data_IF_204873964946
#
_entry.id   IF_204873964946
#
_cell.length_a   1.000
_cell.length_b   1.000
_cell.length_c   1.000
_cell.angle_alpha   90.00
_cell.angle_beta   90.00
_cell.angle_gamma   90.00
#
_symmetry.space_group_name_H-M   'P 1'
#
loop_
_entity.id
_entity.type
_entity.pdbx_description
1 polymer ?
#
# COMPACT_ATOMS: atom_id res chain seq x y z
N UNK A 1 -30.29 -84.12 40.71
CA UNK A 1 -30.12 -85.34 40.13
C UNK A 1 -29.90 -84.66 38.72
N UNK A 2 -28.97 -85.33 37.56
CA UNK A 2 -29.10 -85.66 36.79
C UNK A 2 -30.38 -84.91 35.40
N UNK A 3 -29.24 -84.04 34.07
CA UNK A 3 -28.78 -84.72 33.16
C UNK A 3 -29.84 -84.25 31.67
N UNK A 4 -29.43 -84.43 30.87
CA UNK A 4 -28.23 -84.42 29.75
C UNK A 4 -28.38 -83.28 28.48
N UNK A 5 -26.73 -82.98 28.18
CA UNK A 5 -26.80 -82.27 26.54
C UNK A 5 -27.63 -81.59 25.75
N UNK A 6 -27.33 -81.09 25.32
CA UNK A 6 -27.24 -80.39 23.76
C UNK A 6 -25.92 -80.31 23.30
N UNK A 7 -25.01 -80.80 22.36
CA UNK A 7 -23.58 -80.78 21.69
C UNK A 7 -23.66 -79.95 19.97
N UNK A 8 -23.45 -79.19 20.22
CA UNK A 8 -22.77 -79.00 18.69
C UNK A 8 -20.97 -78.67 18.53
N UNK A 9 -20.67 -79.21 17.12
CA UNK A 9 -19.07 -79.21 17.76
C UNK A 9 -18.47 -78.92 16.31
N UNK A 10 -17.66 -78.71 15.67
CA UNK A 10 -17.01 -78.07 14.09
C UNK A 10 -17.74 -77.37 14.01
N UNK A 11 -16.56 -76.40 13.29
CA UNK A 11 -15.02 -76.80 12.45
C UNK A 11 -14.41 -75.22 12.34
N UNK A 12 -13.28 -74.96 13.01
CA UNK A 12 -12.22 -73.80 12.29
C UNK A 12 -11.99 -74.05 10.73
N UNK A 13 -11.74 -72.90 10.11
CA UNK A 13 -11.00 -73.18 9.01
C UNK A 13 -10.30 -71.70 8.79
N UNK A 14 -8.85 -71.62 8.97
CA UNK A 14 -8.74 -70.31 8.62
C UNK A 14 -7.79 -70.71 7.13
N UNK A 15 -8.39 -69.43 6.75
CA UNK A 15 -7.94 -69.17 5.12
C UNK A 15 -6.93 -67.87 5.13
N UNK A 16 -5.86 -68.13 5.45
CA UNK A 16 -4.45 -67.40 4.42
C UNK A 16 -4.75 -66.58 3.39
N UNK A 17 -5.17 -65.12 3.42
CA UNK A 17 -4.95 -64.37 1.95
C UNK A 17 -3.84 -63.55 1.96
N UNK A 18 -3.16 -64.43 0.90
CA UNK A 18 -1.87 -63.70 0.42
C UNK A 18 -2.16 -62.15 0.12
N UNK A 19 -0.54 -61.08 0.73
CA UNK A 19 -1.02 -59.82 0.09
C UNK A 19 -0.81 -59.13 -1.40
N UNK A 20 -1.92 -58.59 -1.94
CA UNK A 20 -2.13 -57.76 -3.25
C UNK A 20 -0.65 -57.06 -3.23
N UNK A 21 -0.12 -57.30 -4.61
CA UNK A 21 0.61 -56.66 -5.13
C UNK A 21 0.25 -55.24 -5.40
N UNK A 22 0.14 -54.17 -5.08
CA UNK A 22 -0.42 -53.31 -5.86
C UNK A 22 0.92 -51.85 -6.38
N UNK A 23 0.98 -52.08 -7.73
CA UNK A 23 1.27 -51.61 -8.37
C UNK A 23 1.07 -50.42 -8.77
N UNK A 24 2.16 -49.18 -8.29
CA UNK A 24 1.60 -47.58 -8.05
C UNK A 24 1.59 -47.54 -9.77
N UNK A 25 0.59 -47.15 -10.02
CA UNK A 25 0.58 -45.78 -11.69
C UNK A 25 1.75 -45.19 -11.02
N UNK A 26 2.91 -44.66 -11.68
CA UNK A 26 3.05 -43.62 -11.61
C UNK A 26 2.96 -42.21 -12.73
N UNK A 27 2.08 -41.39 -12.15
CA UNK A 27 1.55 -40.49 -12.64
C UNK A 27 2.78 -39.65 -12.90
N UNK A 28 2.80 -39.29 -14.34
CA UNK A 28 3.58 -38.21 -15.25
C UNK A 28 3.63 -36.84 -14.24
N UNK A 29 4.68 -36.76 -14.06
CA UNK A 29 5.29 -35.48 -13.78
C UNK A 29 5.47 -34.53 -14.86
N UNK A 30 4.72 -33.90 -14.83
CA UNK A 30 5.00 -32.83 -16.03
C UNK A 30 5.45 -31.72 -15.39
N UNK A 31 6.89 -32.15 -15.36
CA UNK A 31 7.68 -30.72 -15.04
C UNK A 31 8.05 -29.81 -16.70
N UNK A 32 6.97 -28.88 -16.50
CA UNK A 32 7.42 -28.17 -17.59
C UNK A 32 5.82 -27.39 -17.78
N UNK A 33 5.53 -26.44 -16.63
CA UNK A 33 4.74 -24.99 -16.23
C UNK A 33 5.85 -24.16 -17.02
N UNK A 34 6.08 -24.05 -17.74
CA UNK A 34 6.66 -22.88 -18.91
C UNK A 34 5.89 -21.55 -18.23
N UNK A 35 5.91 -20.77 -17.03
CA UNK A 35 5.76 -19.34 -16.48
C UNK A 35 4.99 -18.63 -17.80
N UNK A 36 3.90 -18.16 -17.97
CA UNK A 36 3.30 -17.24 -19.26
C UNK A 36 4.32 -16.18 -19.29
N UNK A 37 4.73 -15.65 -20.35
CA UNK A 37 5.58 -14.25 -19.99
C UNK A 37 5.41 -13.03 -19.62
N UNK A 38 6.07 -12.53 -18.58
CA UNK A 38 6.15 -11.54 -17.61
C UNK A 38 5.31 -10.58 -18.57
N UNK A 39 4.49 -9.81 -18.72
CA UNK A 39 3.56 -8.57 -19.27
C UNK A 39 5.01 -7.21 -18.94
N UNK A 40 4.99 -6.81 -19.90
CA UNK A 40 5.82 -5.29 -19.64
C UNK A 40 5.03 -4.11 -20.32
N UNK A 41 5.53 -2.90 -19.49
CA UNK A 41 4.52 -1.69 -19.69
C UNK A 41 5.93 -0.78 -19.20
N UNK A 42 5.88 0.29 -19.95
CA UNK A 42 6.33 1.43 -19.61
C UNK A 42 8.18 1.91 -20.06
N UNK A 43 8.59 2.57 -19.33
CA UNK A 43 9.86 2.58 -19.45
C UNK A 43 11.20 3.18 -18.37
N UNK A 44 11.94 3.24 -18.48
CA UNK A 44 12.92 4.53 -17.46
C UNK A 44 13.06 5.65 -18.51
N UNK A 45 12.88 6.78 -17.96
CA UNK A 45 13.79 7.48 -18.83
C UNK A 45 14.64 8.21 -18.06
N UNK A 46 16.07 8.53 -18.20
CA UNK A 46 16.98 8.98 -18.27
C UNK A 46 17.04 10.77 -18.42
N UNK A 47 17.03 10.97 -17.18
CA UNK A 47 17.35 12.88 -17.27
C UNK A 47 18.62 13.27 -16.49
N UNK A 48 19.30 12.40 -15.82
CA UNK A 48 20.44 12.60 -15.27
C UNK A 48 21.03 11.42 -15.21
N UNK A 49 22.84 11.31 -15.38
CA UNK A 49 23.47 10.35 -15.36
C UNK A 49 23.12 9.64 -14.50
N UNK A 50 23.46 9.94 -13.06
CA UNK A 50 23.24 9.81 -11.91
C UNK A 50 22.17 8.74 -11.19
N UNK A 51 20.84 8.74 -12.12
CA UNK A 51 19.93 8.02 -12.14
C UNK A 51 20.33 6.39 -12.14
N UNK A 52 21.63 6.62 -12.81
CA UNK A 52 21.67 4.97 -13.60
C UNK A 52 22.78 4.01 -12.35
N UNK A 53 22.67 4.76 -11.27
CA UNK A 53 23.46 3.94 -9.82
C UNK A 53 21.75 3.67 -9.26
N UNK A 54 20.76 4.32 -9.22
CA UNK A 54 19.48 3.91 -8.66
C UNK A 54 18.27 2.95 -9.56
N UNK A 55 18.56 3.16 -10.65
CA UNK A 55 17.56 2.50 -11.84
C UNK A 55 18.74 2.21 -12.71
N UNK A 56 18.42 0.79 -13.77
CA UNK A 56 19.45 0.37 -14.37
C UNK A 56 18.13 1.02 -15.41
N UNK A 57 18.62 1.41 -16.81
CA UNK A 57 18.34 2.24 -17.97
C UNK A 57 17.35 1.15 -18.67
N UNK A 58 17.74 -0.51 -18.92
CA UNK A 58 16.93 -1.14 -19.48
C UNK A 58 15.90 -2.01 -18.18
N UNK A 59 16.15 -1.59 -17.42
CA UNK A 59 15.00 -2.34 -16.32
C UNK A 59 13.75 -2.15 -16.68
N UNK A 60 13.27 -3.54 -16.01
CA UNK A 60 11.96 -3.99 -17.14
C UNK A 60 10.61 -3.71 -15.92
N UNK A 61 10.08 -3.07 -15.97
CA UNK A 61 9.12 -2.94 -15.41
C UNK A 61 7.57 -3.83 -15.80
N UNK A 62 6.87 -4.31 -14.71
CA UNK A 62 6.48 -5.94 -14.98
C UNK A 62 5.15 -5.82 -14.49
N UNK A 63 3.76 -5.82 -15.41
CA UNK A 63 2.52 -5.65 -14.95
C UNK A 63 2.59 -7.14 -14.14
N UNK A 64 2.05 -7.26 -12.77
CA UNK A 64 2.01 -7.94 -11.77
C UNK A 64 0.51 -8.31 -11.60
N UNK A 65 -0.70 -7.57 -11.85
CA UNK A 65 -2.22 -7.85 -11.65
C UNK A 65 -2.42 -6.52 -12.45
N UNK A 66 -3.55 -7.25 -12.28
CA UNK A 66 -5.07 -5.83 -13.68
C UNK A 66 -5.94 -5.86 -12.84
N UNK A 67 -6.96 -5.14 -13.44
CA UNK A 67 -8.65 -5.20 -13.14
C UNK A 67 -9.07 -4.46 -12.08
N UNK A 68 -7.90 -3.57 -11.43
CA UNK A 68 -8.43 -2.69 -10.20
C UNK A 68 -9.47 -1.12 -10.47
N UNK A 69 -10.61 -0.78 -9.67
CA UNK A 69 -10.73 0.33 -9.87
C UNK A 69 -9.77 1.73 -9.78
N UNK A 70 -9.39 1.43 -9.09
CA UNK A 70 -8.37 2.88 -8.60
C UNK A 70 -7.03 1.98 -7.64
N UNK A 71 -5.92 1.56 -7.66
CA UNK A 71 -5.31 0.45 -7.27
C UNK A 71 -4.49 1.57 -6.35
N UNK A 72 -4.02 1.42 -5.12
CA UNK A 72 -3.93 2.72 -3.99
C UNK A 72 -2.56 2.32 -2.87
N UNK A 73 -2.24 2.89 -2.16
CA UNK A 73 -1.61 2.32 -0.94
C UNK A 73 -0.74 0.77 -0.87
N UNK A 74 0.19 0.75 -1.79
CA UNK A 74 0.58 -0.76 -1.37
C UNK A 74 1.77 -0.28 0.25
N UNK A 75 1.89 -1.60 0.59
CA UNK A 75 3.01 -1.40 1.55
C UNK A 75 2.81 -3.05 0.94
N UNK A 76 4.18 -3.74 1.86
CA UNK A 76 4.97 -4.79 1.99
C UNK A 76 5.08 -5.20 3.51
N UNK A 77 4.52 -6.50 3.39
CA UNK A 77 4.69 -7.33 4.74
C UNK A 77 5.66 -8.30 5.02
N UNK A 78 6.97 -7.91 5.26
CA UNK A 78 7.85 -8.51 5.26
C UNK A 78 8.07 -10.13 6.15
N UNK A 79 7.36 -10.12 7.28
CA UNK A 79 6.98 -11.25 8.37
C UNK A 79 6.10 -12.73 7.20
N UNK A 80 5.56 -12.02 6.29
CA UNK A 80 4.16 -12.85 5.09
C UNK A 80 5.26 -12.55 4.08
N UNK A 81 5.98 -11.92 3.67
CA UNK A 81 6.48 -12.01 1.90
C UNK A 81 5.28 -11.89 1.34
N UNK A 82 4.99 -11.21 1.50
CA UNK A 82 3.30 -10.33 0.70
C UNK A 82 3.42 -8.73 0.56
N UNK A 83 2.57 -8.81 -0.77
CA UNK A 83 2.27 -6.86 -0.83
C UNK A 83 0.73 -6.89 -0.63
N UNK A 84 0.00 -6.13 0.59
CA UNK A 84 -0.88 -5.01 0.30
C UNK A 84 -0.74 -4.24 -0.08
N UNK A 85 -2.31 -3.80 -0.74
CA UNK A 85 -2.73 -3.07 -1.68
C UNK A 85 -3.84 -2.69 -1.53
N UNK A 86 -4.52 -1.05 -1.27
CA UNK A 86 -6.00 -0.69 -1.72
C UNK A 86 -6.49 -0.84 -3.05
N UNK A 87 -7.79 -1.23 -3.36
CA UNK A 87 -8.45 -0.78 -4.25
C UNK A 87 -10.31 0.09 -3.79
N UNK A 88 -9.62 0.99 -3.87
CA UNK A 88 -10.56 2.41 -3.44
C UNK A 88 -11.91 2.47 -3.13
N UNK A 89 -12.15 2.83 -4.49
CA UNK A 89 -13.89 2.68 -4.83
C UNK A 89 -14.51 1.53 -4.16
N UNK A 90 -14.19 -0.26 -4.62
CA UNK A 90 -13.96 -1.23 -4.10
C UNK A 90 -14.37 -1.70 -3.05
N UNK A 91 -13.61 -0.79 -2.23
CA UNK A 91 -13.69 -1.32 -0.52
C UNK A 91 -12.95 -2.65 -0.08
N UNK A 92 -12.04 -2.64 -1.00
CA UNK A 92 -10.98 -4.15 -0.80
C UNK A 92 -9.55 -3.36 -0.59
N UNK A 93 -8.76 -4.14 0.42
CA UNK A 93 -7.59 -4.71 0.29
C UNK A 93 -7.29 -5.95 -0.51
N UNK A 94 -6.60 -5.66 -1.43
CA UNK A 94 -5.80 -6.93 -2.07
C UNK A 94 -4.35 -7.63 -1.90
N UNK A 95 -4.27 -8.66 -1.38
CA UNK A 95 -2.82 -9.50 -1.29
C UNK A 95 -2.42 -10.16 -2.43
N UNK A 96 -1.27 -9.20 -2.74
CA UNK A 96 -0.38 -10.22 -4.12
C UNK A 96 0.74 -10.91 -2.90
N UNK A 97 1.54 -11.83 -3.69
CA UNK A 97 2.47 -12.70 -3.64
C UNK A 97 2.99 -13.38 -4.68
N UNK A 98 4.74 -13.70 -4.83
CA UNK A 98 5.54 -13.67 -5.54
C UNK A 98 4.91 -15.16 -6.24
N UNK A 99 4.85 -16.09 -7.43
CA UNK A 99 4.00 -16.85 -8.23
C UNK A 99 3.07 -16.50 -8.35
N UNK A 100 2.43 -15.18 -7.96
CA UNK A 100 1.01 -14.66 -8.72
C UNK A 100 -0.27 -15.07 -7.81
N UNK A 101 -0.24 -15.29 -6.33
CA UNK A 101 -1.58 -15.50 -6.00
C UNK A 101 -2.02 -14.22 -5.53
N UNK A 102 -2.89 -13.93 -5.81
CA UNK A 102 -3.21 -12.78 -6.21
C UNK A 102 -4.85 -13.23 -5.24
N UNK A 103 -5.22 -12.59 -4.29
CA UNK A 103 -6.27 -12.70 -3.49
C UNK A 103 -6.78 -11.41 -2.92
N UNK A 104 -8.77 -11.43 -2.01
CA UNK A 104 -8.73 -10.39 -1.15
C UNK A 104 -7.98 -10.60 -0.29
N UNK A 105 -7.93 -9.64 0.87
CA UNK A 105 -7.09 -9.20 1.80
C UNK A 105 -8.43 -9.12 3.19
N UNK A 106 -8.96 -8.23 2.69
CA UNK A 106 -10.37 -7.45 3.70
C UNK A 106 -11.05 -6.87 3.16
N UNK A 107 -12.46 -7.26 3.29
CA UNK A 107 -13.88 -6.54 2.84
C UNK A 107 -14.81 -6.57 4.05
N UNK A 108 -15.42 -5.56 4.09
CA UNK A 108 -14.60 -4.43 3.81
C UNK A 108 -13.28 -3.72 4.58
N UNK A 109 -13.00 -2.69 3.89
CA UNK A 109 -11.47 -2.20 4.09
C UNK A 109 -11.40 -0.62 4.48
N UNK A 110 -12.67 0.42 4.26
CA UNK A 110 -12.54 1.49 4.60
C UNK A 110 -14.09 1.95 5.34
N UNK A 111 -15.35 1.41 4.47
CA UNK A 111 -16.83 1.85 5.66
C UNK A 111 -17.52 0.39 5.92
N UNK A 112 -17.25 0.79 6.84
CA UNK A 112 -18.03 -0.44 8.12
C UNK A 112 -19.30 -0.21 7.85
N UNK A 113 -20.03 1.22 7.83
CA UNK A 113 -21.48 0.58 8.15
C UNK A 113 -22.70 0.12 7.01
N UNK A 114 -23.79 0.41 7.02
CA UNK A 114 -24.56 -0.14 6.27
C UNK A 114 -25.71 0.48 5.13
N UNK A 115 -25.53 1.82 5.82
CA UNK A 115 -25.86 2.62 4.76
C UNK A 115 -25.38 3.06 3.39
N UNK A 116 -25.97 2.40 2.40
CA UNK A 116 -25.33 2.77 1.11
C UNK A 116 -24.62 4.48 1.15
N UNK A 117 -23.99 4.52 0.55
CA UNK A 117 -23.25 6.05 0.25
C UNK A 117 -22.35 5.99 -0.98
N UNK A 118 -22.16 7.45 -1.70
CA UNK A 118 -20.97 7.48 -2.63
C UNK A 118 -19.96 8.08 -2.31
N UNK A 119 -19.20 8.73 -3.36
CA UNK A 119 -17.69 8.84 -3.12
C UNK A 119 -16.69 7.24 -3.11
N UNK A 120 -15.42 7.54 -2.89
CA UNK A 120 -14.45 6.39 -2.75
C UNK A 120 -15.01 6.15 -1.56
N UNK A 121 -15.51 4.69 -0.96
CA UNK A 121 -15.67 4.56 0.14
C UNK A 121 -14.80 3.21 0.67
N UNK A 122 -13.74 2.78 0.31
CA UNK A 122 -12.50 1.75 0.57
C UNK A 122 -11.65 2.58 1.72
N UNK A 123 -10.60 1.47 1.83
CA UNK A 123 -9.18 1.88 2.10
C UNK A 123 -8.36 2.55 1.43
N UNK A 124 -7.53 3.79 1.88
CA UNK A 124 -6.82 4.33 1.01
C UNK A 124 -5.22 3.80 1.03
N UNK A 125 -4.22 4.75 2.19
CA UNK A 125 -3.30 4.72 1.93
C UNK A 125 -3.20 3.17 3.10
N UNK A 126 -1.92 2.57 3.69
CA UNK A 126 -1.42 1.83 4.24
C UNK A 126 -0.37 1.76 4.54
N UNK A 127 0.04 1.48 6.14
CA UNK A 127 1.27 1.54 6.48
C UNK A 127 1.33 0.29 8.22
N UNK A 128 2.72 0.14 8.26
CA UNK A 128 2.99 -1.05 9.25
C UNK A 128 3.21 0.05 10.69
N UNK A 129 2.79 -0.49 11.55
CA UNK A 129 3.57 0.15 12.82
C UNK A 129 4.82 -0.49 13.34
N UNK A 130 5.34 -0.51 14.35
CA UNK A 130 6.87 -1.22 14.95
C UNK A 130 6.55 -2.44 14.89
N UNK A 131 5.44 -2.77 15.19
CA UNK A 131 4.91 -4.63 15.62
C UNK A 131 4.38 -5.26 14.28
N UNK A 132 4.44 -4.52 13.22
CA UNK A 132 3.90 -5.47 12.12
C UNK A 132 2.53 -5.46 12.13
N UNK A 133 1.78 -4.43 12.77
CA UNK A 133 -0.25 -4.21 12.49
C UNK A 133 -0.06 -3.47 11.50
N UNK A 134 -0.84 -3.74 11.03
CA UNK A 134 -1.72 -2.89 9.89
C UNK A 134 -2.37 -1.81 9.88
N UNK A 135 -1.95 -0.70 9.52
CA UNK A 135 -2.80 0.95 9.74
C UNK A 135 -3.28 1.38 8.28
N UNK A 136 -4.44 1.36 8.36
CA UNK A 136 -5.07 1.79 7.62
C UNK A 136 -5.96 3.31 7.45
N UNK A 137 -5.99 4.14 6.21
CA UNK A 137 -6.94 5.32 6.31
C UNK A 137 -7.37 4.69 5.53
N UNK A 138 -9.05 5.04 6.11
CA UNK A 138 -10.45 4.72 5.79
C UNK A 138 -11.39 5.94 5.53
N UNK A 139 -11.29 5.98 4.17
CA UNK A 139 -11.72 7.04 3.40
C UNK A 139 -13.43 6.90 4.08
N UNK A 140 -14.53 5.78 4.04
CA UNK A 140 -15.62 5.40 4.31
C UNK A 140 -15.77 5.93 5.99
N UNK A 141 -15.02 5.19 6.82
CA UNK A 141 -15.39 5.47 7.81
C UNK A 141 -15.04 6.97 8.55
N UNK A 142 -14.20 7.85 7.42
CA UNK A 142 -13.23 9.01 7.98
C UNK A 142 -12.34 9.19 8.95
N UNK A 143 -11.44 8.13 9.24
CA UNK A 143 -10.67 7.52 10.35
C UNK A 143 -9.34 7.23 10.14
N UNK A 144 -8.59 6.85 10.67
CA UNK A 144 -7.12 6.18 10.94
C UNK A 144 -7.50 5.63 11.80
N UNK A 145 -7.46 4.01 11.32
CA UNK A 145 -7.65 2.69 12.24
C UNK A 145 -6.65 1.37 12.12
N UNK A 146 -6.18 0.46 12.61
CA UNK A 146 -5.67 -0.60 13.30
C UNK A 146 -6.10 -1.57 12.74
N UNK A 147 -5.95 -2.49 11.94
CA UNK A 147 -6.88 -3.67 11.81
C UNK A 147 -6.34 -4.79 13.63
N UNK A 148 -7.43 -5.21 14.24
CA UNK A 148 -7.53 -6.03 15.54
C UNK A 148 -6.88 -7.09 15.25
N UNK A 149 -6.47 -7.59 14.28
CA UNK A 149 -6.30 -9.20 13.70
C UNK A 149 -4.89 -9.24 13.59
N UNK A 150 -4.02 -10.36 13.19
CA UNK A 150 -2.66 -10.18 12.73
C UNK A 150 -3.06 -10.17 11.40
N UNK A 151 -2.13 -9.65 10.70
CA UNK A 151 -1.78 -9.71 9.09
C UNK A 151 -1.83 -10.94 8.27
N UNK A 152 -1.14 -12.00 9.27
CA UNK A 152 -1.15 -12.93 8.74
C UNK A 152 -2.97 -14.18 8.29
N UNK A 153 -3.77 -13.77 9.57
CA UNK A 153 -5.09 -13.94 9.52
C UNK A 153 -5.98 -12.77 10.01
N UNK A 154 -6.60 -12.40 8.91
CA UNK A 154 -7.38 -10.85 8.96
C UNK A 154 -8.89 -11.36 8.79
N UNK A 155 -9.13 -9.94 10.17
CA UNK A 155 -10.42 -10.34 9.71
C UNK A 155 -10.87 -8.61 9.58
N UNK A 156 -12.41 -8.22 9.10
CA UNK A 156 -12.23 -6.83 9.38
C UNK A 156 -13.31 -6.14 10.57
N UNK A 157 -12.02 -6.27 11.85
CA UNK A 157 -12.28 -5.53 13.09
C UNK A 157 -11.26 -4.62 12.88
N UNK A 158 -11.94 -3.82 13.75
CA UNK A 158 -10.49 -2.40 13.44
C UNK A 158 -10.77 -1.78 15.15
N UNK A 159 -9.83 -1.27 14.99
CA UNK A 159 -9.68 -0.12 16.11
C UNK A 159 -9.65 1.30 15.78
N UNK A 160 -10.07 2.32 16.04
CA UNK A 160 -9.98 3.43 15.90
C UNK A 160 -8.85 4.50 16.59
N UNK A 161 -7.76 4.30 15.71
CA UNK A 161 -6.62 5.32 16.07
C UNK A 161 -6.89 6.82 16.59
N UNK A 162 -7.66 7.63 15.32
CA UNK A 162 -8.11 8.59 15.60
C UNK A 162 -9.34 9.29 14.56
N UNK A 163 -10.43 9.43 14.72
CA UNK A 163 -11.46 9.82 14.33
C UNK A 163 -12.27 11.57 13.61
N UNK A 164 -11.44 12.16 14.50
CA UNK A 164 -11.79 13.82 15.00
C UNK A 164 -10.81 14.71 15.24
N UNK A 165 -10.60 16.08 14.60
CA UNK A 165 -10.06 17.01 15.20
C UNK A 165 -10.64 18.21 15.65
N UNK A 166 -10.50 18.51 17.09
CA UNK A 166 -10.92 19.89 17.73
C UNK A 166 -12.61 19.29 18.02
N UNK A 167 -13.30 18.07 17.70
CA UNK A 167 -14.08 17.71 17.87
C UNK A 167 -15.29 17.61 16.65
N UNK A 168 -14.35 17.65 15.42
CA UNK A 168 -15.14 17.57 14.20
C UNK A 168 -14.09 16.62 13.43
N UNK A 169 -15.66 15.72 12.73
CA UNK A 169 -14.93 14.68 11.90
C UNK A 169 -13.42 14.49 10.76
N UNK A 170 -12.58 14.39 10.92
CA UNK A 170 -11.94 14.57 9.49
C UNK A 170 -12.24 14.28 8.29
N UNK A 171 -11.70 15.05 7.10
CA UNK A 171 -12.28 15.17 5.76
C UNK A 171 -12.60 13.58 5.28
N UNK A 172 -11.43 12.51 4.87
CA UNK A 172 -10.82 11.38 4.35
C UNK A 172 -9.81 10.91 4.59
N UNK A 173 -9.27 10.59 5.57
CA UNK A 173 -7.40 10.70 5.59
C UNK A 173 -7.05 9.28 4.62
N UNK A 174 -5.98 9.79 3.91
CA UNK A 174 -5.88 9.80 2.69
C UNK A 174 -4.70 8.52 2.65
N UNK A 175 -3.00 9.18 3.14
CA UNK A 175 -2.06 8.19 3.33
C UNK A 175 -1.25 8.41 4.43
N UNK A 176 -0.64 7.69 5.37
CA UNK A 176 -0.20 7.49 6.30
C UNK A 176 1.44 7.03 6.75
N UNK A 177 1.87 7.69 7.51
CA UNK A 177 3.55 6.89 7.33
C UNK A 177 3.60 7.17 9.28
N UNK A 178 4.64 6.49 9.87
CA UNK A 178 4.97 6.17 11.15
C UNK A 178 6.68 6.95 10.62
N UNK A 179 7.11 7.76 11.54
CA UNK A 179 8.53 8.01 12.33
C UNK A 179 8.51 7.11 13.48
N UNK A 180 10.33 6.86 13.21
CA UNK A 180 10.88 5.99 14.36
C UNK A 180 10.37 5.75 15.65
N UNK A 181 10.00 6.84 16.16
CA UNK A 181 9.91 7.54 17.29
C UNK A 181 8.23 6.40 17.97
N UNK A 182 7.69 6.30 17.09
CA UNK A 182 6.48 5.66 17.23
C UNK A 182 4.75 6.85 16.64
N UNK A 183 5.26 8.31 16.30
CA UNK A 183 4.52 9.35 16.06
C UNK A 183 4.00 9.06 14.63
N UNK A 184 2.13 8.84 14.50
CA UNK A 184 2.42 8.49 12.85
C UNK A 184 1.89 9.68 12.35
N UNK A 185 2.41 10.11 11.10
CA UNK A 185 1.46 10.90 10.41
C UNK A 185 0.51 10.85 9.09
N UNK A 186 -0.05 11.43 9.26
CA UNK A 186 -0.98 11.56 7.92
C UNK A 186 -1.92 12.78 6.94
N UNK A 187 -2.31 12.61 6.24
CA UNK A 187 -2.87 13.43 5.32
C UNK A 187 -4.89 13.45 5.11
N UNK A 188 -4.98 14.45 5.06
CA UNK A 188 -6.58 14.86 5.02
C UNK A 188 -7.33 15.11 3.75
N UNK A 189 -6.89 15.15 2.92
CA UNK A 189 -8.05 15.66 1.77
C UNK A 189 -9.06 15.01 1.91
N UNK A 190 -10.09 15.40 0.76
CA UNK A 190 -11.51 15.11 0.69
C UNK A 190 -11.92 14.23 -0.03
N UNK A 191 -11.32 13.54 -0.37
CA UNK A 191 -11.46 12.73 -2.10
C UNK A 191 -12.09 11.64 -1.64
N UNK A 192 -12.67 10.96 -0.37
CA UNK A 192 -13.42 10.01 0.25
C UNK A 192 -14.67 10.58 0.33
N UNK A 193 -14.92 11.72 0.30
CA UNK A 193 -16.18 12.55 0.45
C UNK A 193 -17.16 12.49 -0.47
N UNK A 194 -18.45 12.04 -0.48
CA UNK A 194 -19.19 12.06 -2.16
C UNK A 194 -19.23 12.96 -3.04
N UNK A 195 -19.25 14.08 -2.76
CA UNK A 195 -18.55 15.56 -3.61
C UNK A 195 -17.87 15.81 -3.19
N UNK A 196 -16.78 15.24 -2.64
CA UNK A 196 -15.26 15.74 -2.62
C UNK A 196 -14.95 17.04 -1.68
N UNK A 197 -14.71 18.24 -2.45
CA UNK A 197 -14.34 19.47 -1.80
C UNK A 197 -15.08 20.33 -1.73
N UNK A 198 -16.42 20.27 -2.65
CA UNK A 198 -17.75 20.68 -2.14
C UNK A 198 -18.35 20.33 -1.03
N UNK A 199 -18.35 18.79 -0.61
CA UNK A 199 -19.62 17.88 0.13
C UNK A 199 -19.74 19.33 1.36
N UNK A 200 -21.07 18.80 1.31
CA UNK A 200 -21.68 19.20 2.56
C UNK A 200 -21.30 18.73 4.09
N UNK A 201 -20.86 17.60 3.64
CA UNK A 201 -20.77 16.18 5.15
C UNK A 201 -19.29 16.79 6.03
N UNK A 202 -18.79 17.40 5.00
CA UNK A 202 -17.35 18.27 5.58
C UNK A 202 -17.52 19.19 6.89
N UNK A 203 -16.69 18.81 7.52
CA UNK A 203 -16.74 19.91 9.05
C UNK A 203 -15.74 20.47 9.19
N UNK A 204 -14.69 20.18 8.71
CA UNK A 204 -13.16 21.08 8.68
C UNK A 204 -12.91 22.35 7.05
N UNK A 205 -12.72 23.05 7.56
CA UNK A 205 -12.91 23.87 6.14
C UNK A 205 -11.65 24.29 5.64
N UNK A 206 -10.35 23.34 5.86
CA UNK A 206 -8.95 23.05 5.64
C UNK A 206 -8.73 21.89 4.72
N UNK A 207 -7.80 21.19 4.71
CA UNK A 207 -7.55 19.86 4.16
C UNK A 207 -5.86 20.27 5.40
N UNK A 208 -6.18 18.82 5.66
CA UNK A 208 -4.70 18.31 6.98
C UNK A 208 -3.94 17.41 6.95
N UNK A 209 -2.65 18.61 7.20
CA UNK A 209 -1.54 17.13 7.55
C UNK A 209 -1.69 17.20 9.23
N UNK A 210 -1.40 16.20 9.25
CA UNK A 210 -1.76 15.61 11.41
C UNK A 210 -0.21 14.66 11.64
N UNK A 211 -0.16 14.80 13.07
CA UNK A 211 0.61 13.68 13.29
C UNK A 211 -0.70 13.41 15.22
N UNK A 212 -0.07 11.73 14.79
CA UNK A 212 -0.31 11.14 16.51
C UNK A 212 0.68 11.08 17.22
N UNK A 213 0.54 11.19 18.58
CA UNK A 213 1.75 11.14 19.75
C UNK A 213 1.33 9.19 19.68
N UNK A 214 2.37 8.38 19.92
CA UNK A 214 1.76 7.50 20.92
C UNK A 214 0.76 6.93 22.28
N UNK A 215 1.03 8.43 23.01
CA UNK A 215 -0.19 8.48 23.67
C UNK A 215 -1.60 8.95 23.40
N UNK A 216 -2.08 9.20 21.73
CA UNK A 216 -2.95 9.71 21.28
C UNK A 216 -3.44 10.75 21.12
N UNK A 217 -2.51 11.93 21.27
CA UNK A 217 -2.50 13.46 21.25
C UNK A 217 -2.46 13.14 20.07
N UNK A 218 -3.52 14.04 18.95
CA UNK A 218 -3.63 14.32 17.55
C UNK A 218 -2.89 16.13 17.57
N UNK A 219 -2.25 16.32 16.62
CA UNK A 219 -1.86 17.55 16.25
C UNK A 219 -2.33 18.09 15.08
N UNK A 220 -2.33 19.78 14.57
CA UNK A 220 -2.91 19.98 13.08
C UNK A 220 -1.08 20.13 12.84
N UNK A 221 -0.37 20.03 12.19
CA UNK A 221 0.91 20.52 11.05
C UNK A 221 0.91 21.38 9.98
N UNK A 222 -0.12 21.50 9.51
CA UNK A 222 -0.49 21.90 8.01
C UNK A 222 -1.46 22.24 7.49
N UNK A 223 -2.27 23.24 7.30
CA UNK A 223 -3.62 23.60 6.93
C UNK A 223 -3.76 23.95 5.82
N UNK A 224 -2.74 24.78 5.29
CA UNK A 224 -2.62 25.93 3.56
C UNK A 224 -2.46 25.19 2.55
N UNK A 225 -2.62 23.84 2.42
CA UNK A 225 -2.52 22.76 1.29
C UNK A 225 -3.71 22.91 0.71
N UNK A 226 -4.64 22.73 -0.43
CA UNK A 226 -5.17 22.55 -0.96
C UNK A 226 -5.76 20.86 -1.22
N UNK A 227 -5.24 20.16 -1.68
CA UNK A 227 -5.08 18.98 -1.55
C UNK A 227 -3.79 17.96 -0.83
N UNK A 228 -3.37 18.03 0.24
CA UNK A 228 -2.47 17.51 0.80
C UNK A 228 -2.45 15.81 0.60
N UNK A 229 -1.71 14.78 -0.02
CA UNK A 229 -1.93 13.78 -0.28
C UNK A 229 -0.83 12.54 0.12
N UNK A 230 0.36 12.01 -0.48
CA UNK A 230 1.45 11.10 0.19
C UNK A 230 2.68 12.04 1.13
N UNK A 231 3.03 11.10 1.71
CA UNK A 231 4.12 11.89 2.34
C UNK A 231 4.89 10.49 3.46
N UNK A 232 6.25 11.18 3.13
CA UNK A 232 7.46 10.45 3.85
C UNK A 232 8.36 11.06 4.40
N UNK A 233 8.92 10.21 5.12
CA UNK A 233 10.33 10.93 5.67
C UNK A 233 11.57 11.08 4.91
N UNK A 234 12.53 11.59 5.00
CA UNK A 234 14.39 11.86 5.06
C UNK A 234 14.31 10.84 5.81
N UNK A 235 16.27 9.66 5.08
CA UNK A 235 16.54 8.82 6.58
C UNK A 235 17.06 8.99 7.94
N UNK A 236 17.32 9.82 7.78
CA UNK A 236 17.31 10.56 9.23
C UNK A 236 16.17 11.22 10.31
N UNK A 237 15.21 11.49 9.09
CA UNK A 237 13.86 11.96 9.85
C UNK A 237 14.18 13.23 9.98
N UNK A 238 14.64 13.69 9.94
CA UNK A 238 15.02 15.24 10.24
C UNK A 238 13.96 16.34 9.10
N UNK A 239 13.51 16.03 8.01
CA UNK A 239 12.98 16.43 6.82
C UNK A 239 11.38 15.41 6.53
N UNK A 240 10.58 16.39 6.44
CA UNK A 240 8.89 15.29 5.94
C UNK A 240 8.93 15.87 4.85
N UNK A 241 8.63 14.98 3.69
CA UNK A 241 8.10 15.79 2.61
C UNK A 241 6.25 15.71 2.41
N UNK A 242 5.71 15.98 1.58
CA UNK A 242 4.43 16.19 1.83
C UNK A 242 4.32 16.26 0.00
N UNK A 243 3.58 15.93 -0.67
CA UNK A 243 2.65 16.11 -1.70
C UNK A 243 1.56 16.48 -1.74
N UNK A 244 1.03 17.41 -2.65
CA UNK A 244 -0.09 18.45 -2.82
C UNK A 244 -0.60 17.85 -4.23
N UNK A 245 -1.63 17.36 -4.81
CA UNK A 245 -2.25 17.07 -5.49
C UNK A 245 -3.21 17.91 -6.73
N UNK A 246 -2.87 19.17 -6.26
CA UNK A 246 -3.67 20.71 -6.98
C UNK A 246 -3.17 20.43 -8.42
N UNK A 247 -4.10 20.29 -9.71
CA UNK A 247 -3.20 20.67 -10.48
C UNK A 247 -2.55 22.46 -11.01
N UNK A 248 -3.57 23.04 -10.22
CA UNK A 248 -2.55 24.51 -10.44
C UNK A 248 -1.44 24.59 -9.36
N UNK A 249 -0.95 23.80 -8.58
CA UNK A 249 0.00 23.66 -7.93
C UNK A 249 0.33 22.21 -7.41
N UNK A 250 0.90 21.63 -8.19
CA UNK A 250 1.23 20.25 -8.47
C UNK A 250 2.79 20.45 -7.99
N UNK A 251 2.99 19.95 -6.41
CA UNK A 251 4.28 20.33 -5.69
C UNK A 251 4.12 19.33 -5.05
N UNK A 252 5.77 19.10 -4.51
CA UNK A 252 6.25 18.09 -3.11
C UNK A 252 6.43 19.58 -2.57
N UNK A 253 6.19 19.57 -1.22
CA UNK A 253 6.69 20.47 0.28
C UNK A 253 7.44 19.29 0.79
N UNK A 254 9.08 20.19 1.24
CA UNK A 254 9.43 19.94 2.31
C UNK A 254 9.22 20.31 3.67
N UNK A 255 9.51 20.05 4.90
CA UNK A 255 9.48 20.42 5.98
C UNK A 255 10.52 20.06 7.23
N UNK A 256 10.77 20.45 8.18
CA UNK A 256 11.82 20.10 9.14
C UNK A 256 11.24 19.61 9.73
N UNK A 257 11.48 18.47 10.56
CA UNK A 257 10.83 17.51 11.64
C UNK A 257 11.45 18.84 13.33
N UNK A 258 10.84 18.75 14.06
CA UNK A 258 10.93 19.42 15.39
C UNK A 258 11.27 17.66 15.96
N UNK A 259 11.81 18.00 16.93
CA UNK A 259 12.08 16.70 18.13
C UNK A 259 10.74 16.60 18.87
N UNK A 260 9.79 17.33 18.95
CA UNK A 260 8.21 17.23 19.48
C UNK A 260 7.35 17.25 18.28
N UNK A 261 7.83 16.51 17.08
CA UNK A 261 6.93 15.82 16.23
C UNK A 261 6.41 16.94 15.70
N UNK A 262 6.61 18.19 15.72
CA UNK A 262 6.06 19.47 14.94
C UNK A 262 7.17 19.58 14.06
N UNK A 263 6.42 20.46 12.76
CA UNK A 263 7.06 20.40 11.72
C UNK A 263 7.44 22.23 11.05
N UNK A 264 8.40 22.80 10.43
CA UNK A 264 8.63 24.15 10.36
C UNK A 264 9.27 24.16 8.96
N UNK A 265 9.66 25.55 8.54
CA UNK A 265 10.52 25.84 7.57
C UNK A 265 9.91 25.44 6.24
N UNK A 266 8.69 25.56 6.01
CA UNK A 266 7.92 24.81 5.21
C UNK A 266 8.40 25.06 3.49
N UNK A 267 8.97 24.29 2.47
CA UNK A 267 9.54 25.22 1.60
C UNK A 267 9.32 24.28 0.34
N UNK A 268 8.95 24.55 -1.08
CA UNK A 268 8.89 24.16 -2.25
C UNK A 268 10.13 23.27 -2.66
N UNK A 269 10.20 21.84 -2.85
CA UNK A 269 11.11 20.91 -2.88
C UNK A 269 10.88 20.74 -4.37
N UNK A 270 9.86 20.10 -4.67
CA UNK A 270 10.06 20.19 -6.33
C UNK A 270 8.69 20.81 -6.93
N UNK A 271 8.46 21.73 -8.21
CA UNK A 271 7.56 21.83 -8.80
C UNK A 271 7.04 20.91 -10.05
N UNK A 272 6.11 20.27 -9.95
CA UNK A 272 5.97 19.61 -11.38
C UNK A 272 4.43 19.84 -11.78
N UNK A 273 4.38 20.97 -11.65
CA UNK A 273 3.04 21.70 -12.57
C UNK A 273 3.21 22.04 -14.20
N UNK A 274 4.50 21.89 -14.32
CA UNK A 274 4.99 22.27 -16.01
C UNK A 274 4.64 20.76 -16.56
N UNK A 275 4.65 20.01 -16.00
CA UNK A 275 4.69 18.59 -16.60
C UNK A 275 2.77 18.11 -16.33
N UNK A 276 2.36 18.95 -15.42
CA UNK A 276 0.99 18.59 -15.44
C UNK A 276 0.58 19.11 -16.78
N UNK A 277 0.65 20.94 -17.19
CA UNK A 277 0.53 21.51 -18.60
C UNK A 277 0.64 21.00 -19.90
N UNK A 278 1.75 19.89 -19.71
CA UNK A 278 2.02 19.13 -20.59
C UNK A 278 0.97 17.81 -20.73
N UNK A 279 0.22 17.66 -19.96
CA UNK A 279 -0.55 16.82 -20.47
C UNK A 279 -0.23 15.15 -19.92
N UNK A 280 0.84 15.36 -19.16
CA UNK A 280 1.37 13.92 -18.73
C UNK A 280 0.37 13.42 -17.24
N UNK A 281 -0.06 11.78 -17.16
CA UNK A 281 -1.19 11.47 -16.63
C UNK A 281 -1.06 11.31 -14.96
N UNK A 282 -1.59 11.79 -13.80
CA UNK A 282 -1.17 11.69 -12.93
C UNK A 282 -0.83 13.25 -12.15
N UNK A 283 -1.11 13.29 -10.57
CA UNK A 283 -0.85 14.26 -10.19
C UNK A 283 -0.11 13.90 -9.13
N UNK A 284 1.15 14.80 -8.24
CA UNK A 284 1.39 14.20 -6.75
C UNK A 284 1.03 13.71 -6.03
N UNK A 285 1.27 12.70 -5.70
CA UNK A 285 0.11 11.89 -5.16
C UNK A 285 1.21 11.04 -4.36
N UNK A 286 1.48 9.70 -3.87
CA UNK A 286 2.08 8.71 -3.02
C UNK A 286 3.97 9.07 -3.35
N UNK A 287 4.60 8.75 -2.36
CA UNK A 287 6.20 8.48 -2.13
C UNK A 287 6.76 7.64 -1.56
N UNK A 288 7.54 7.59 -1.76
CA UNK A 288 8.59 6.76 -0.53
C UNK A 288 10.66 7.53 -0.63
N UNK A 289 11.00 7.20 0.07
CA UNK A 289 12.22 7.66 -0.05
C UNK A 289 13.62 6.63 -0.07
N UNK A 290 14.24 6.69 -0.19
CA UNK A 290 15.34 5.56 -0.34
C UNK A 290 16.41 5.50 0.83
N UNK A 291 17.27 4.60 0.85
CA UNK A 291 18.50 4.98 1.79
C UNK A 291 19.59 6.02 1.77
N UNK A 292 19.22 6.78 0.53
CA UNK A 292 20.19 7.75 -0.06
C UNK A 292 19.57 8.92 0.08
N UNK A 293 18.59 8.91 0.35
CA UNK A 293 17.91 10.10 0.36
C UNK A 293 16.96 10.72 -0.98
N UNK A 294 16.84 9.84 -2.05
CA UNK A 294 16.13 10.10 -3.23
C UNK A 294 14.70 10.32 -3.14
N UNK A 295 13.79 11.07 -3.73
CA UNK A 295 12.40 10.56 -3.45
C UNK A 295 12.28 9.75 -4.72
N UNK A 296 11.19 8.67 -4.31
CA UNK A 296 10.82 8.25 -5.37
C UNK A 296 8.86 8.33 -4.96
N UNK A 297 8.56 9.54 -5.81
CA UNK A 297 7.52 10.43 -5.52
C UNK A 297 6.72 9.97 -6.78
N UNK A 298 5.37 9.26 -6.93
CA UNK A 298 4.13 9.37 -7.81
C UNK A 298 3.70 10.41 -8.48
N UNK A 299 3.70 10.92 -9.75
CA UNK A 299 3.22 12.18 -10.05
C UNK A 299 2.94 12.04 -11.54
N UNK A 300 3.15 13.50 -12.78
CA UNK A 300 2.68 13.72 -13.96
C UNK A 300 3.87 12.39 -14.44
N UNK A 301 3.37 11.80 -15.58
CA UNK A 301 4.46 10.82 -16.19
C UNK A 301 4.55 9.26 -15.27
N UNK A 302 3.77 9.21 -14.00
CA UNK A 302 4.98 7.92 -13.44
C UNK A 302 5.70 8.25 -11.70
N UNK A 303 6.74 7.65 -12.23
CA UNK A 303 7.11 7.50 -10.78
C UNK A 303 8.84 8.66 -11.05
N UNK A 304 8.52 10.07 -9.99
CA UNK A 304 9.77 10.77 -10.18
C UNK A 304 10.67 10.61 -9.62
N UNK A 305 11.86 10.28 -9.88
CA UNK A 305 13.09 10.30 -9.01
C UNK A 305 13.59 11.77 -8.70
N UNK A 306 13.61 12.33 -7.36
CA UNK A 306 14.09 13.26 -7.47
C UNK A 306 15.58 13.49 -5.80
N UNK A 307 16.80 13.63 -6.62
CA UNK A 307 17.35 13.47 -5.52
C UNK A 307 17.54 14.51 -4.33
N UNK A 308 18.20 14.60 -3.43
CA UNK A 308 17.89 14.91 -2.23
C UNK A 308 17.71 16.56 -2.13
N UNK A 309 18.66 17.07 -3.18
CA UNK A 309 18.80 18.24 -3.39
C UNK A 309 17.59 18.82 -4.67
N UNK A 310 17.30 18.35 -4.53
CA UNK A 310 15.49 18.52 -5.33
C UNK A 310 15.84 19.13 -6.85
N UNK A 311 16.66 17.43 -7.64
CA UNK A 311 17.14 17.68 -9.17
C UNK A 311 15.94 16.36 -9.65
N UNK A 312 15.25 16.68 -10.58
CA UNK A 312 14.60 15.22 -11.01
C UNK A 312 15.81 14.63 -12.09
N UNK A 313 16.22 13.75 -11.79
CA UNK A 313 17.02 12.24 -11.93
C UNK A 313 16.58 11.83 -13.50
N UNK A 314 15.02 11.81 -13.62
CA UNK A 314 14.16 11.11 -14.29
C UNK A 314 12.80 10.44 -13.83
N UNK A 315 12.57 9.69 -14.86
CA UNK A 315 11.07 9.32 -14.76
C UNK A 315 10.98 7.63 -14.91
N UNK A 316 10.47 6.73 -13.72
CA UNK A 316 9.89 5.20 -14.45
C UNK A 316 8.71 5.34 -14.57
N UNK A 317 7.87 5.79 -16.00
CA UNK A 317 7.33 5.82 -16.84
C UNK A 317 6.45 4.70 -16.83
N UNK A 318 4.84 4.57 -16.59
CA UNK A 318 4.26 3.38 -16.38
C UNK A 318 2.96 3.57 -17.26
N UNK A 319 3.25 4.69 -18.06
CA UNK A 319 1.83 5.07 -19.35
C UNK A 319 0.60 5.62 -18.51
N UNK A 320 0.31 5.67 -17.15
CA UNK A 320 -0.89 5.21 -16.00
C UNK A 320 -0.72 6.68 -15.70
N UNK A 321 -2.13 7.04 -14.77
CA UNK A 321 -1.81 7.75 -13.80
C UNK A 321 -1.48 6.59 -12.65
N UNK A 322 -0.66 7.52 -11.85
CA UNK A 322 0.33 6.44 -10.98
C UNK A 322 -0.14 7.35 -9.61
N UNK A 323 -0.57 6.62 -8.60
CA UNK A 323 -1.07 6.79 -8.10
C UNK A 323 -0.38 6.43 -6.54
N UNK A 324 0.58 5.30 -6.01
CA UNK A 324 1.45 5.60 -5.13
C UNK A 324 2.34 4.43 -4.83
N UNK A 325 3.71 3.91 -4.60
CA UNK A 325 4.65 3.17 -4.81
C UNK A 325 5.31 2.50 -3.19
N UNK A 326 5.67 1.74 -3.11
CA UNK A 326 6.11 0.91 -1.73
C UNK A 326 7.63 -0.29 -2.41
N UNK A 327 8.47 0.08 -1.36
CA UNK A 327 9.80 -0.93 -1.69
C UNK A 327 9.39 -2.29 -0.79
N UNK A 328 9.81 -3.39 -1.69
CA UNK A 328 9.36 -4.56 -1.02
C UNK A 328 10.89 -5.62 -1.33
N UNK A 329 10.46 -6.72 -0.93
CA UNK A 329 11.64 -7.90 -0.97
C UNK A 329 12.17 -7.31 0.20
N UNK A 330 13.82 -7.57 -0.36
CA UNK A 330 14.66 -6.65 0.58
C UNK A 330 15.30 -5.54 0.10
N UNK A 331 14.04 -4.72 -0.07
CA UNK A 331 13.87 -3.06 0.15
C UNK A 331 14.82 -3.22 -1.58
N UNK A 332 14.98 -3.75 -2.59
CA UNK A 332 15.06 -3.54 -3.77
C UNK A 332 14.37 -3.89 -4.98
N UNK A 333 13.00 -3.92 -4.44
CA UNK A 333 12.13 -4.29 -5.35
C UNK A 333 10.80 -2.90 -5.35
N UNK A 334 10.50 -2.21 -6.00
CA UNK A 334 9.80 -0.90 -6.05
C UNK A 334 8.41 -1.71 -6.87
N UNK A 335 7.16 -1.59 -5.82
CA UNK A 335 5.52 -2.09 -6.21
C UNK A 335 5.28 -0.57 -6.45
N UNK A 336 4.10 -0.69 -7.80
CA UNK A 336 3.63 0.64 -7.75
C UNK A 336 2.02 0.58 -7.88
N UNK A 337 1.52 1.50 -7.76
CA UNK A 337 0.15 1.01 -7.96
C UNK A 337 -0.52 2.47 -9.41
N UNK A 338 -0.76 1.84 -9.94
CA UNK A 338 -0.91 2.87 -11.35
C UNK A 338 -2.25 2.64 -12.16
N UNK A 339 -3.66 3.66 -11.50
CA UNK A 339 -4.55 3.39 -12.08
C UNK A 339 -5.40 1.95 -12.04
N UNK A 340 -5.58 1.21 -12.66
CA UNK A 340 -6.14 -0.33 -12.58
C UNK A 340 -5.13 -1.66 -12.57
N UNK A 341 -3.73 -0.85 -12.30
CA UNK A 341 -2.37 -1.86 -12.09
C UNK A 341 -1.91 -2.28 -10.92
N UNK A 342 -1.32 -3.51 -10.98
CA UNK A 342 -0.22 -3.36 -10.02
C UNK A 342 1.10 -3.64 -10.88
N UNK A 343 1.99 -2.72 -10.51
CA UNK A 343 3.30 -3.08 -11.13
C UNK A 343 4.81 -3.63 -10.40
N UNK A 344 5.66 -3.80 -10.91
CA UNK A 344 7.19 -4.20 -10.10
C UNK A 344 7.98 -3.72 -10.86
N UNK A 345 9.00 -2.87 -10.34
CA UNK A 345 10.30 -3.11 -10.97
C UNK A 345 11.64 -3.06 -9.91
N UNK A 346 12.92 -4.20 -10.83
CA UNK A 346 14.32 -4.19 -9.94
C UNK A 346 14.82 -2.86 -10.35
N UNK A 347 15.34 -1.92 -8.24
CA UNK A 347 16.46 -0.70 -8.61
C UNK A 347 17.63 -1.74 -8.18
N UNK A 348 18.49 -0.83 -8.29
CA UNK A 348 19.92 -1.10 -7.41
C UNK A 348 20.03 -0.30 -6.26
N UNK A 349 19.21 0.71 -6.00
CA UNK A 349 19.43 1.44 -4.80
C UNK A 349 18.03 0.19 -3.70
N UNK A 350 18.19 0.77 -2.41
CA UNK A 350 17.06 0.14 -1.30
C UNK A 350 16.24 1.41 -0.73
N UNK A 351 15.31 1.01 -0.51
CA UNK A 351 14.36 1.39 0.58
C UNK A 351 14.26 0.94 1.34
N UNK A 352 13.20 1.82 2.69
CA UNK A 352 13.06 0.72 4.12
C UNK A 352 11.72 0.08 3.35
N UNK A 353 11.95 -0.90 4.07
CA UNK A 353 11.20 -2.02 4.78
C UNK A 353 10.40 -2.48 5.95
N UNK A 354 9.41 -1.84 6.43
CA UNK A 354 8.98 -2.19 8.23
C UNK A 354 9.07 -3.92 8.30
#
# INVERSE_FOLDING_TARGET
>A
MRHISVVLVLFLAMCQTAPQDQTQEETPTNSDQTMAPTRLIGSVQVLDETLTSLVAPDAQLEVLAEGFDWSEGPVWVSSGGFLLFSDVPTNRIYKWMQDSEFSVFLEPSGYTGTVERGGETGSNGLTLDSEGNLIIAQHGDRRVARLSTSVLEPQPVYETITEQYDGKRYNSPNDLVYRSDGTLYFTDPPYGLEFRMSDPAKELDFQGVYSVSPNGTVQLLESTMSRPNGLAFSPDESTLYVANSDPERAIWMAYDVLPDGRISNGRVFFDATELVEQGLPGLPDGLKVDESGNLFATGPGGVLIISPEGVHLGTINTTQATANCAFGGDGSLLYITADMLLLRIQLLTKGAIL
#
